data_IF_007251766700
#
_entry.id   IF_007251766700
#
_cell.length_a   1.000
_cell.length_b   1.000
_cell.length_c   1.000
_cell.angle_alpha   90.00
_cell.angle_beta   90.00
_cell.angle_gamma   90.00
#
_symmetry.space_group_name_H-M   'P 1'
#
loop_
_entity.id
_entity.type
_entity.pdbx_description
1 polymer ?
#
# COMPACT_ATOMS: atom_id res chain seq x y z
N UNK A 1 22.22 3.83 -1.25
CA UNK A 1 22.29 2.62 -1.41
C UNK A 1 21.08 2.14 -1.86
N UNK A 2 20.12 2.19 -0.99
CA UNK A 2 18.17 1.98 -1.48
C UNK A 2 18.01 1.82 -3.25
N UNK A 3 18.06 3.21 -3.26
CA UNK A 3 17.55 3.99 -4.73
C UNK A 3 18.16 2.91 -5.78
N UNK A 4 19.42 3.25 -5.62
CA UNK A 4 20.29 2.30 -6.65
C UNK A 4 19.84 0.99 -6.95
N UNK A 5 19.74 0.02 -5.70
CA UNK A 5 19.86 -1.27 -5.83
C UNK A 5 17.90 -1.63 -6.24
N UNK A 6 17.08 -1.12 -6.36
CA UNK A 6 16.22 -0.92 -6.54
C UNK A 6 15.68 -0.29 -8.07
N UNK A 7 16.32 0.72 -8.62
CA UNK A 7 16.80 0.61 -10.17
C UNK A 7 17.26 -0.59 -10.66
N UNK A 8 18.35 -0.86 -10.28
CA UNK A 8 19.09 -2.37 -10.49
C UNK A 8 17.60 -3.24 -10.93
N UNK A 9 17.21 -3.52 -9.84
CA UNK A 9 16.53 -4.59 -9.81
C UNK A 9 15.11 -3.87 -10.68
N UNK A 10 14.49 -2.98 -11.17
CA UNK A 10 13.63 -2.87 -12.09
C UNK A 10 14.60 -3.35 -13.39
N UNK A 11 15.63 -3.21 -13.82
CA UNK A 11 16.20 -3.34 -14.98
C UNK A 11 16.77 -4.97 -15.41
N UNK A 12 16.66 -5.16 -14.40
CA UNK A 12 16.73 -6.78 -13.66
C UNK A 12 15.47 -7.22 -14.87
N UNK A 13 14.67 -6.95 -13.77
CA UNK A 13 13.38 -7.44 -14.07
C UNK A 13 12.58 -7.77 -15.70
N UNK A 14 13.25 -5.95 -16.10
CA UNK A 14 12.71 -6.07 -18.04
C UNK A 14 13.03 -6.79 -18.34
N UNK A 15 14.99 -6.87 -18.01
CA UNK A 15 15.66 -8.00 -19.25
C UNK A 15 15.02 -9.47 -19.30
N UNK A 16 14.85 -9.80 -17.87
CA UNK A 16 14.79 -11.36 -17.65
C UNK A 16 12.88 -11.30 -18.30
N UNK A 17 12.00 -10.82 -18.30
CA UNK A 17 10.87 -10.61 -19.16
C UNK A 17 10.97 -10.12 -20.32
N UNK A 18 12.00 -10.39 -21.29
CA UNK A 18 11.84 -9.89 -22.34
C UNK A 18 10.52 -10.14 -23.71
N UNK A 19 10.48 -11.27 -23.22
CA UNK A 19 9.12 -12.12 -24.06
C UNK A 19 7.60 -11.75 -23.74
N UNK A 20 6.48 -11.94 -24.32
CA UNK A 20 4.95 -11.82 -23.26
C UNK A 20 4.85 -13.04 -22.67
N UNK A 21 5.34 -13.86 -23.33
CA UNK A 21 5.56 -15.59 -22.36
C UNK A 21 5.92 -15.78 -20.95
N UNK A 22 7.16 -14.82 -21.23
CA UNK A 22 8.07 -14.53 -19.34
C UNK A 22 7.18 -13.63 -18.65
N UNK A 23 6.81 -12.52 -19.33
CA UNK A 23 5.87 -11.83 -18.56
C UNK A 23 4.57 -12.16 -18.08
N UNK A 24 3.88 -12.95 -19.16
CA UNK A 24 2.62 -13.62 -18.27
C UNK A 24 2.96 -14.68 -16.91
N UNK A 25 4.31 -15.44 -17.45
CA UNK A 25 4.74 -16.29 -16.28
C UNK A 25 4.98 -15.38 -14.98
N UNK A 26 5.70 -14.49 -15.28
CA UNK A 26 6.19 -13.63 -14.05
C UNK A 26 4.81 -12.81 -13.22
N UNK A 27 3.78 -12.55 -14.27
CA UNK A 27 2.61 -12.29 -13.40
C UNK A 27 1.79 -13.42 -12.56
N UNK A 28 2.08 -15.28 -12.94
CA UNK A 28 1.55 -16.16 -12.06
C UNK A 28 2.49 -16.62 -11.48
N UNK A 29 3.91 -16.19 -11.20
CA UNK A 29 4.65 -16.29 -9.82
C UNK A 29 4.11 -15.44 -8.77
N UNK A 30 4.33 -13.95 -9.31
CA UNK A 30 4.21 -12.79 -8.12
C UNK A 30 2.36 -13.19 -8.12
N UNK A 31 0.88 -13.66 -8.61
CA UNK A 31 0.13 -13.94 -8.41
C UNK A 31 0.00 -14.79 -7.53
N UNK A 32 0.79 -16.50 -7.35
CA UNK A 32 1.04 -17.34 -6.56
C UNK A 32 1.08 -17.23 -5.18
N UNK A 33 2.52 -15.96 -4.86
CA UNK A 33 3.31 -15.74 -4.35
C UNK A 33 2.08 -14.91 -3.28
N UNK A 34 1.33 -14.39 -3.44
CA UNK A 34 0.42 -13.16 -2.89
C UNK A 34 -1.14 -14.09 -2.69
N UNK A 35 -0.93 -15.63 -3.13
CA UNK A 35 -2.06 -16.38 -2.66
C UNK A 35 -0.67 -16.98 -1.51
N UNK A 36 -0.18 -17.40 -1.72
CA UNK A 36 0.36 -17.90 -0.30
C UNK A 36 0.44 -17.38 0.45
N UNK A 37 1.35 -16.01 0.75
CA UNK A 37 1.11 -15.04 1.56
C UNK A 37 -0.32 -14.69 2.06
N UNK A 38 -1.38 -14.83 1.60
CA UNK A 38 -2.45 -14.06 1.89
C UNK A 38 -3.04 -15.69 3.22
N UNK A 39 -2.89 -17.01 2.42
CA UNK A 39 -3.35 -18.10 3.14
C UNK A 39 -2.58 -18.07 4.56
N UNK A 40 -1.15 -18.27 4.46
CA UNK A 40 -0.56 -18.17 5.46
C UNK A 40 -0.70 -17.22 6.50
N UNK A 41 -1.10 -15.87 6.18
CA UNK A 41 -1.70 -15.03 6.93
C UNK A 41 -3.03 -15.07 7.76
N UNK A 42 -4.05 -16.04 6.61
CA UNK A 42 -5.51 -16.71 7.28
C UNK A 42 -5.12 -17.85 8.26
N UNK A 43 -3.97 -18.55 7.92
CA UNK A 43 -3.70 -19.63 8.50
C UNK A 43 -3.62 -18.88 10.25
N UNK A 44 -2.60 -18.21 10.18
CA UNK A 44 -2.24 -17.42 11.31
C UNK A 44 -3.24 -16.78 12.34
N UNK A 45 -4.30 -16.25 11.67
CA UNK A 45 -5.16 -15.56 11.83
C UNK A 45 -6.19 -16.71 12.30
N UNK A 46 -6.72 -18.06 12.05
CA UNK A 46 -7.49 -19.06 12.08
C UNK A 46 -6.75 -19.38 13.59
N UNK A 47 -5.59 -19.80 13.39
CA UNK A 47 -5.12 -20.08 14.97
C UNK A 47 -5.14 -19.46 15.64
N UNK A 48 -5.42 -18.15 15.54
CA UNK A 48 -5.40 -17.46 16.92
C UNK A 48 -7.02 -17.46 17.10
N UNK A 49 -8.04 -17.64 16.52
CA UNK A 49 -9.42 -17.64 16.55
C UNK A 49 -9.40 -18.83 17.62
N UNK A 50 -8.90 -20.03 17.31
CA UNK A 50 -9.22 -21.54 17.78
C UNK A 50 -8.52 -20.89 19.43
N UNK A 51 -7.29 -20.84 19.60
CA UNK A 51 -6.05 -21.05 20.54
C UNK A 51 -6.53 -19.09 21.55
N UNK A 52 -6.92 -18.67 21.00
CA UNK A 52 -7.05 -17.65 21.53
C UNK A 52 -5.49 -16.74 21.91
N UNK A 53 -4.30 -17.31 21.85
CA UNK A 53 -3.43 -17.07 22.27
C UNK A 53 -2.67 -15.77 20.53
N UNK A 54 -2.30 -15.18 20.88
CA UNK A 54 -1.19 -14.36 19.92
C UNK A 54 0.18 -14.06 20.16
N UNK A 55 0.37 -14.70 20.92
CA UNK A 55 1.82 -14.53 21.71
C UNK A 55 2.25 -15.78 20.92
N UNK A 56 3.79 -15.13 20.07
CA UNK A 56 4.84 -16.55 19.58
C UNK A 56 4.15 -16.53 18.04
N UNK A 57 3.11 -15.67 17.27
CA UNK A 57 2.54 -16.50 16.05
C UNK A 57 3.37 -14.98 15.31
N UNK A 58 4.00 -15.66 14.49
CA UNK A 58 4.92 -15.07 13.71
C UNK A 58 3.97 -14.56 12.33
N UNK A 59 3.28 -14.58 11.94
CA UNK A 59 2.07 -14.62 11.04
C UNK A 59 1.35 -13.65 11.45
N UNK A 60 1.35 -12.70 12.89
CA UNK A 60 0.42 -11.67 12.95
C UNK A 60 1.49 -10.83 13.80
N UNK A 61 0.42 -9.57 13.77
CA UNK A 61 1.21 -8.26 14.23
C UNK A 61 0.64 -8.01 15.83
N UNK A 62 0.67 -7.71 16.56
CA UNK A 62 0.03 -7.09 17.89
C UNK A 62 1.24 -5.87 18.39
N UNK A 63 0.57 -4.76 18.57
CA UNK A 63 1.13 -3.52 19.14
C UNK A 63 -0.13 -3.30 20.09
N UNK A 64 0.28 -3.01 21.46
CA UNK A 64 -0.42 -2.99 22.44
C UNK A 64 -1.12 -1.44 22.23
N UNK A 65 -0.49 -0.55 21.67
CA UNK A 65 -1.13 1.07 21.36
C UNK A 65 -2.44 0.80 20.52
N UNK A 66 -1.86 0.03 19.55
CA UNK A 66 -3.35 -0.23 18.43
C UNK A 66 -4.01 -1.48 18.61
N UNK A 67 -3.72 -2.47 20.25
CA UNK A 67 -5.33 -3.07 20.25
C UNK A 67 -6.29 -2.29 20.60
N UNK A 68 -6.00 -1.39 21.28
CA UNK A 68 -7.64 0.07 21.52
C UNK A 68 -8.23 0.56 20.65
N UNK A 69 -7.47 0.00 19.19
CA UNK A 69 -8.52 0.62 18.05
C UNK A 69 -8.78 -0.41 16.88
N UNK A 70 -8.14 -1.62 16.97
CA UNK A 70 -8.64 -2.79 16.64
C UNK A 70 -8.73 -4.22 17.75
N UNK A 71 -9.59 -4.79 17.72
CA UNK A 71 -10.16 -5.70 18.44
C UNK A 71 -9.44 -6.92 18.30
N UNK A 72 -8.45 -6.98 17.38
CA UNK A 72 -8.21 -8.35 16.58
C UNK A 72 -6.66 -8.23 16.40
N UNK A 73 -6.01 -9.35 16.42
CA UNK A 73 -4.44 -9.52 16.07
C UNK A 73 -4.47 -9.08 14.34
N UNK A 74 -3.76 -8.14 13.79
CA UNK A 74 -3.45 -7.97 12.16
C UNK A 74 -2.62 -8.88 11.42
N UNK A 75 -3.07 -9.41 10.84
CA UNK A 75 -2.27 -10.12 9.39
C UNK A 75 -1.02 -9.43 8.62
N UNK A 76 0.27 -10.02 8.87
CA UNK A 76 1.31 -9.65 8.75
C UNK A 76 2.18 -10.60 7.86
N UNK A 77 1.61 -11.86 7.39
CA UNK A 77 2.14 -13.14 7.23
C UNK A 77 3.12 -13.10 7.36
N UNK A 78 4.66 -13.19 6.56
CA UNK A 78 5.94 -13.31 5.87
C UNK A 78 6.43 -11.88 5.95
N UNK A 79 5.49 -10.82 6.16
CA UNK A 79 6.18 -9.31 6.47
C UNK A 79 6.58 -8.74 7.87
N UNK A 80 7.21 -7.75 7.80
CA UNK A 80 8.04 -7.18 9.20
C UNK A 80 6.64 -6.34 9.68
N UNK A 81 5.44 -5.88 8.88
CA UNK A 81 4.62 -5.19 9.19
C UNK A 81 2.93 -5.37 8.05
N UNK A 82 2.39 -5.41 8.67
CA UNK A 82 0.53 -5.12 7.72
C UNK A 82 0.76 -4.45 6.54
N UNK A 83 1.50 -3.35 6.63
CA UNK A 83 1.32 -2.75 5.37
C UNK A 83 2.02 -2.71 4.29
N UNK A 84 3.46 -3.81 4.84
CA UNK A 84 4.43 -4.84 3.60
C UNK A 84 3.61 -5.42 2.94
N UNK A 85 2.60 -6.19 3.61
CA UNK A 85 1.76 -7.64 3.39
C UNK A 85 0.52 -6.76 2.31
N UNK A 86 -0.04 -5.66 2.99
CA UNK A 86 -0.89 -5.07 2.07
C UNK A 86 -0.57 -4.22 0.82
N UNK A 87 0.40 -3.98 0.52
CA UNK A 87 1.38 -3.20 -0.62
C UNK A 87 1.86 -4.47 -1.04
N UNK A 88 2.14 -5.12 -0.77
CA UNK A 88 2.94 -6.49 -1.44
C UNK A 88 1.50 -6.77 -1.99
N UNK A 89 0.24 -7.99 -1.45
CA UNK A 89 -0.88 -8.46 -1.80
C UNK A 89 -1.59 -7.11 -2.69
N UNK A 90 -1.36 -6.45 -2.64
CA UNK A 90 -2.14 -5.32 -3.75
C UNK A 90 -1.59 -5.35 -4.85
N UNK A 91 -0.66 -5.81 -5.19
CA UNK A 91 0.43 -6.13 -6.43
C UNK A 91 -0.41 -6.99 -6.81
N UNK A 92 -0.27 -8.21 -6.14
CA UNK A 92 -1.09 -9.66 -6.40
C UNK A 92 -2.31 -9.60 -7.08
N UNK A 93 -3.56 -8.67 -6.32
CA UNK A 93 -4.83 -8.49 -6.90
C UNK A 93 -4.26 -7.69 -8.52
N UNK A 94 -3.33 -7.07 -8.57
CA UNK A 94 -3.41 -6.12 -9.76
C UNK A 94 -3.22 -7.47 -10.81
N UNK A 95 -1.80 -8.17 -10.52
CA UNK A 95 -1.84 -9.27 -11.57
C UNK A 95 -1.99 -10.08 -11.73
N UNK A 96 -3.38 -11.05 -10.65
CA UNK A 96 -4.42 -11.71 -10.96
C UNK A 96 -5.77 -11.28 -11.83
N UNK A 97 -5.47 -9.89 -11.82
CA UNK A 97 -6.59 -8.85 -12.62
C UNK A 97 -6.18 -9.04 -14.20
N UNK A 98 -4.60 -8.57 -14.03
CA UNK A 98 -4.28 -8.77 -15.49
C UNK A 98 -4.24 -10.00 -15.96
N UNK A 99 -4.16 -11.37 -15.56
CA UNK A 99 -4.08 -12.52 -15.64
C UNK A 99 -6.03 -12.89 -16.12
N UNK A 100 -6.83 -12.68 -15.39
CA UNK A 100 -8.17 -12.85 -15.83
C UNK A 100 -8.38 -12.20 -17.40
N UNK A 101 -7.79 -11.20 -17.52
CA UNK A 101 -8.20 -10.55 -18.91
C UNK A 101 -7.18 -11.19 -19.85
N UNK A 102 -6.33 -11.31 -19.58
CA UNK A 102 -4.91 -11.80 -20.56
C UNK A 102 -5.71 -13.81 -21.45
N UNK A 103 -6.54 -14.33 -20.48
CA UNK A 103 -7.51 -15.33 -20.57
C UNK A 103 -8.63 -15.34 -21.27
N UNK A 104 -8.27 -15.28 -22.66
CA UNK A 104 -8.88 -15.05 -23.67
C UNK A 104 -10.23 -16.17 -23.49
N UNK A 105 -11.31 -15.49 -24.66
CA UNK A 105 -12.50 -16.83 -24.97
C UNK A 105 -12.38 -18.00 -25.54
N UNK A 106 -11.20 -18.87 -24.79
CA UNK A 106 -11.21 -20.34 -25.03
C UNK A 106 -12.19 -21.11 -23.97
N UNK A 107 -13.26 -21.85 -24.25
CA UNK A 107 -14.01 -22.66 -23.42
C UNK A 107 -13.41 -23.24 -21.90
N UNK A 108 -12.23 -23.92 -22.38
CA UNK A 108 -11.19 -24.57 -21.17
C UNK A 108 -10.52 -23.74 -20.10
N UNK A 109 -11.13 -22.01 -20.49
CA UNK A 109 -10.60 -20.77 -19.23
C UNK A 109 -11.20 -20.94 -18.56
N UNK A 110 -12.46 -21.54 -17.96
CA UNK A 110 -13.76 -20.78 -17.65
C UNK A 110 -13.46 -21.38 -15.77
N UNK A 111 -13.00 -22.52 -15.65
CA UNK A 111 -12.26 -23.07 -13.98
C UNK A 111 -11.03 -22.29 -14.07
N UNK A 112 -10.06 -21.58 -14.54
CA UNK A 112 -8.59 -20.62 -14.23
C UNK A 112 -9.83 -19.72 -13.71
N UNK A 113 -10.65 -18.94 -14.42
CA UNK A 113 -11.16 -17.50 -14.28
C UNK A 113 -12.08 -17.73 -12.88
N UNK A 114 -12.61 -18.52 -12.71
CA UNK A 114 -13.16 -18.82 -11.36
C UNK A 114 -12.01 -19.10 -10.05
N UNK A 115 -10.99 -19.97 -10.40
CA UNK A 115 -9.72 -19.78 -9.20
C UNK A 115 -9.15 -18.45 -8.92
N UNK A 116 -8.44 -17.54 -10.11
CA UNK A 116 -8.77 -16.58 -9.88
C UNK A 116 -8.89 -15.64 -9.26
N UNK A 117 -10.49 -15.33 -9.51
CA UNK A 117 -11.51 -14.41 -8.64
C UNK A 117 -11.73 -15.16 -7.41
N UNK A 118 -11.70 -16.09 -7.17
CA UNK A 118 -11.58 -16.98 -5.72
C UNK A 118 -10.57 -16.90 -5.01
N UNK A 119 -9.12 -16.49 -5.50
CA UNK A 119 -8.18 -16.04 -4.99
C UNK A 119 -7.61 -14.81 -5.14
N UNK A 120 -8.75 -13.92 -5.43
CA UNK A 120 -8.62 -12.55 -5.22
C UNK A 120 -9.86 -12.47 -3.94
N UNK A 121 -10.71 -13.10 -3.90
CA UNK A 121 -11.48 -13.20 -2.74
C UNK A 121 -10.68 -13.11 -1.14
N UNK A 122 -9.91 -14.38 -1.51
CA UNK A 122 -8.97 -14.85 -0.16
C UNK A 122 -7.91 -13.51 -0.19
N UNK A 123 -7.29 -12.82 -1.08
CA UNK A 123 -6.61 -12.32 -0.74
C UNK A 123 -7.03 -10.83 -0.19
N UNK A 124 -8.06 -10.39 -0.97
CA UNK A 124 -8.54 -9.60 -0.39
C UNK A 124 -9.28 -9.58 0.92
N UNK A 125 -9.87 -10.68 1.53
CA UNK A 125 -9.99 -10.88 2.86
C UNK A 125 -9.28 -11.10 4.14
N UNK A 126 -7.80 -11.09 3.55
CA UNK A 126 -6.67 -11.60 4.23
C UNK A 126 -5.82 -9.83 4.21
N UNK A 127 -5.92 -9.00 3.25
CA UNK A 127 -5.98 -8.00 3.24
C UNK A 127 -6.59 -7.00 4.30
N UNK A 128 -8.11 -6.92 4.51
CA UNK A 128 -8.60 -6.71 5.25
C UNK A 128 -8.50 -6.82 6.70
N UNK A 129 -8.59 -8.30 6.76
CA UNK A 129 -8.04 -8.66 8.10
C UNK A 129 -6.37 -7.83 8.41
N UNK A 130 -5.28 -7.61 7.40
CA UNK A 130 -4.35 -6.94 8.07
C UNK A 130 -4.56 -5.38 8.56
N UNK A 131 -5.94 -5.01 8.72
CA UNK A 131 -6.27 -3.55 9.64
C UNK A 131 -5.21 -2.32 9.07
N UNK A 132 -5.03 -2.04 7.70
CA UNK A 132 -4.21 -1.23 7.72
C UNK A 132 -4.77 -0.34 6.79
N UNK A 133 -4.41 1.16 7.22
CA UNK A 133 -4.73 2.21 6.35
C UNK A 133 -4.63 2.38 5.07
N UNK A 134 -3.86 1.18 4.25
CA UNK A 134 -3.38 0.66 2.91
C UNK A 134 -4.61 -0.05 2.18
N UNK A 135 -5.63 -0.69 2.94
CA UNK A 135 -6.69 -0.84 2.46
C UNK A 135 -7.57 -0.19 1.74
N UNK A 136 -7.56 1.02 1.96
CA UNK A 136 -7.75 2.12 0.69
C UNK A 136 -7.59 2.11 -1.00
N UNK A 137 -6.17 2.21 -0.84
CA UNK A 137 -5.51 2.17 -2.20
C UNK A 137 -6.23 0.68 -2.58
N UNK A 138 -6.52 -0.22 -2.05
CA UNK A 138 -6.88 -1.86 -2.68
C UNK A 138 -8.36 -1.35 -3.09
N UNK A 139 -8.72 -0.85 -2.02
CA UNK A 139 -10.13 -0.33 -2.67
C UNK A 139 -10.90 0.27 -3.39
N UNK A 140 -9.83 1.54 -3.71
CA UNK A 140 -9.94 2.30 -5.03
C UNK A 140 -9.49 1.33 -6.24
N UNK A 141 -8.47 0.70 -6.40
CA UNK A 141 -7.97 -0.13 -7.18
C UNK A 141 -9.15 -1.14 -7.43
N UNK A 142 -10.18 -2.17 -6.80
CA UNK A 142 -10.91 -3.16 -6.59
C UNK A 142 -12.22 -1.93 -7.54
N UNK A 143 -12.45 -0.76 -7.24
CA UNK A 143 -13.58 0.07 -7.82
C UNK A 143 -12.85 0.20 -9.39
N UNK A 144 -11.71 0.59 -9.44
CA UNK A 144 -11.80 0.87 -10.49
C UNK A 144 -11.86 -0.31 -11.92
N UNK A 145 -11.36 -1.19 -10.87
CA UNK A 145 -11.83 -2.44 -11.81
C UNK A 145 -12.67 -2.84 -12.34
N UNK A 146 -13.73 -2.70 -11.31
CA UNK A 146 -15.46 -2.97 -11.71
C UNK A 146 -15.79 -2.12 -12.67
N UNK A 147 -15.33 -1.07 -13.27
CA UNK A 147 -15.68 -0.60 -14.79
C UNK A 147 -15.21 -1.17 -16.07
N UNK A 148 -14.42 -2.32 -15.68
CA UNK A 148 -13.95 -3.26 -16.62
C UNK A 148 -15.15 -4.06 -17.00
N UNK A 149 -15.93 -4.29 -16.12
CA UNK A 149 -17.22 -5.08 -15.89
C UNK A 149 -18.60 -4.72 -16.70
N UNK A 150 -19.02 -5.15 -17.59
CA UNK A 150 -20.31 -4.59 -18.07
C UNK A 150 -21.53 -5.50 -17.24
N UNK A 151 -22.40 -4.81 -17.48
CA UNK A 151 -24.16 -5.22 -16.35
C UNK A 151 -24.49 -4.55 -15.39
N UNK A 152 -25.77 -5.02 -15.32
CA UNK A 152 -26.70 -4.40 -14.15
C UNK A 152 -25.94 -5.03 -13.11
N UNK A 153 -25.45 -5.76 -12.66
CA UNK A 153 -24.70 -6.44 -11.40
C UNK A 153 -23.41 -5.62 -10.76
N UNK A 154 -22.41 -5.75 -12.13
CA UNK A 154 -21.60 -4.67 -12.20
C UNK A 154 -21.65 -3.12 -11.74
N UNK A 155 -22.80 -2.62 -12.43
CA UNK A 155 -23.40 -1.51 -11.96
C UNK A 155 -23.71 -1.57 -10.65
N UNK A 156 -24.27 -2.30 -9.96
CA UNK A 156 -24.93 -2.14 -8.48
C UNK A 156 -23.53 -2.11 -7.83
N UNK A 157 -22.65 -3.19 -7.73
CA UNK A 157 -21.14 -3.52 -7.58
C UNK A 157 -20.44 -2.21 -7.30
N UNK A 158 -20.14 -1.39 -8.40
CA UNK A 158 -19.59 -0.15 -8.79
C UNK A 158 -20.16 0.41 -7.35
N UNK A 159 -21.68 0.86 -7.18
CA UNK A 159 -22.21 2.00 -6.13
C UNK A 159 -21.80 1.67 -4.72
N UNK A 160 -22.25 0.40 -4.58
CA UNK A 160 -21.67 -0.79 -3.33
C UNK A 160 -20.32 -0.17 -3.13
N UNK A 161 -19.11 -0.86 -3.67
CA UNK A 161 -17.97 -0.53 -3.50
C UNK A 161 -17.93 0.90 -3.35
N UNK A 162 -17.80 2.11 -4.47
CA UNK A 162 -17.50 3.24 -4.48
C UNK A 162 -17.85 4.05 -2.48
N UNK A 163 -19.12 3.48 -2.28
CA UNK A 163 -20.05 3.80 -1.10
C UNK A 163 -18.78 3.09 0.03
N UNK A 164 -18.74 2.22 0.15
CA UNK A 164 -17.90 0.85 1.08
C UNK A 164 -16.16 1.74 0.74
N UNK A 165 -15.81 1.95 -0.24
CA UNK A 165 -14.29 2.75 -0.30
C UNK A 165 -14.31 3.95 0.00
N UNK A 166 -15.60 4.97 -0.30
CA UNK A 166 -15.50 5.93 -0.22
C UNK A 166 -15.25 6.08 1.97
N UNK A 167 -16.71 5.38 2.41
CA UNK A 167 -16.48 5.27 4.02
C UNK A 167 -15.43 5.28 4.23
N UNK A 168 -14.40 3.69 4.10
CA UNK A 168 -13.33 3.67 4.60
C UNK A 168 -11.93 4.58 4.52
N UNK A 169 -12.26 5.66 3.37
CA UNK A 169 -10.81 6.59 3.26
C UNK A 169 -11.64 7.74 4.24
N UNK A 170 -13.00 8.06 4.28
CA UNK A 170 -13.39 8.69 5.32
C UNK A 170 -12.62 8.42 7.14
N UNK A 171 -12.92 7.30 7.11
CA UNK A 171 -12.84 6.48 8.08
C UNK A 171 -11.01 6.10 8.67
N UNK A 172 -10.51 6.25 7.55
CA UNK A 172 -8.81 6.20 7.20
C UNK A 172 -8.44 7.43 7.81
N UNK A 173 -9.22 8.35 7.15
CA UNK A 173 -8.66 9.96 7.12
C UNK A 173 -9.50 10.42 8.80
N UNK A 174 -9.89 9.84 9.36
CA UNK A 174 -10.92 10.24 10.63
C UNK A 174 -10.21 9.63 11.74
N UNK A 175 -9.50 8.27 11.64
CA UNK A 175 -8.78 7.17 12.54
C UNK A 175 -7.51 7.93 12.62
N UNK A 176 -6.68 8.37 11.21
CA UNK A 176 -5.20 9.10 11.06
C UNK A 176 -5.96 10.62 12.43
N UNK A 177 -6.50 11.33 12.19
CA UNK A 177 -6.57 12.53 12.75
C UNK A 177 -6.70 12.38 14.47
N UNK A 178 -7.55 11.57 14.61
CA UNK A 178 -7.97 10.84 15.75
C UNK A 178 -6.87 10.61 16.63
N UNK A 179 -5.96 9.81 15.84
CA UNK A 179 -4.37 9.18 16.28
C UNK A 179 -3.55 10.32 16.86
N UNK A 180 -3.72 11.34 16.13
CA UNK A 180 -2.87 12.34 15.88
C UNK A 180 -3.27 13.53 17.18
N UNK A 181 -4.55 13.73 17.31
CA UNK A 181 -5.03 14.40 18.55
C UNK A 181 -6.34 13.33 18.63
N UNK A 182 -5.85 12.92 19.91
CA UNK A 182 -6.80 11.64 20.83
C UNK A 182 -7.21 12.30 21.48
N UNK A 183 -8.73 12.33 21.43
CA UNK A 183 -9.66 12.82 22.75
C UNK A 183 -9.85 11.83 24.26
N UNK A 184 -8.99 12.56 24.94
CA UNK A 184 -9.26 11.72 26.59
C UNK A 184 -10.72 12.48 26.63
N UNK A 185 -12.24 11.63 27.02
CA UNK A 185 -12.99 11.93 27.54
C UNK A 185 -13.15 10.99 28.71
N UNK A 186 -12.84 12.36 30.35
CA UNK A 186 -12.23 11.46 31.50
C UNK A 186 -14.04 11.43 32.05
N UNK A 187 -14.67 10.68 32.35
CA UNK A 187 -15.98 10.61 32.72
C UNK A 187 -15.41 10.49 34.34
N UNK A 188 -15.36 11.58 35.46
CA UNK A 188 -15.64 11.98 36.45
C UNK A 188 -16.52 11.28 37.38
N UNK A 189 -16.98 10.25 37.65
CA UNK A 189 -18.47 9.53 37.94
C UNK A 189 -18.80 10.35 39.22
N UNK A 190 -17.98 11.07 39.96
CA UNK A 190 -18.21 12.48 41.31
C UNK A 190 -19.13 13.79 40.41
N UNK A 191 -18.49 14.10 39.24
CA UNK A 191 -19.09 15.31 38.51
C UNK A 191 -19.83 15.17 37.57
N UNK A 192 -21.24 16.01 37.00
CA UNK A 192 -22.04 15.34 36.52
C UNK A 192 -21.74 15.98 35.32
N UNK A 193 -20.34 16.48 35.04
CA UNK A 193 -19.86 17.50 34.06
C UNK A 193 -19.10 16.39 33.05
N UNK A 194 -18.78 15.57 31.59
CA UNK A 194 -17.88 14.97 30.77
C UNK A 194 -17.06 16.23 30.69
N UNK A 195 -15.35 15.99 31.13
CA UNK A 195 -14.28 16.92 30.83
C UNK A 195 -13.85 16.06 29.58
N UNK A 196 -13.73 17.06 28.26
CA UNK A 196 -13.57 16.36 27.08
C UNK A 196 -11.69 17.13 26.83
N UNK A 197 -10.81 16.88 27.68
CA UNK A 197 -9.41 17.15 27.43
C UNK A 197 -8.87 17.06 25.47
N UNK A 198 -8.46 17.64 24.99
CA UNK A 198 -7.59 17.53 23.77
C UNK A 198 -6.01 17.12 24.18
N UNK A 199 -5.64 16.04 24.07
CA UNK A 199 -4.70 15.60 24.45
C UNK A 199 -3.40 16.08 22.91
N UNK A 200 -2.70 17.20 23.22
CA UNK A 200 -1.65 17.61 22.08
C UNK A 200 -0.84 16.59 22.25
N UNK A 201 -0.42 15.71 23.03
CA UNK A 201 1.12 15.30 23.35
C UNK A 201 0.97 14.52 21.84
N UNK A 202 2.14 15.01 20.93
CA UNK A 202 2.29 14.67 19.53
C UNK A 202 2.32 12.94 19.26
N UNK A 203 1.63 12.98 18.68
CA UNK A 203 1.23 11.25 18.45
C UNK A 203 2.71 10.52 17.41
N UNK A 204 3.99 9.70 17.61
CA UNK A 204 4.53 9.33 17.56
C UNK A 204 4.44 8.92 15.66
N UNK A 205 2.89 9.09 15.16
CA UNK A 205 2.78 9.02 13.62
C UNK A 205 2.72 10.74 13.37
N UNK A 206 2.85 11.46 13.42
CA UNK A 206 3.25 13.22 13.17
C UNK A 206 4.59 13.66 13.61
N UNK A 207 5.00 12.49 14.65
CA UNK A 207 6.58 13.61 14.83
C UNK A 207 7.30 13.17 13.77
N UNK A 208 7.13 12.02 12.77
CA UNK A 208 8.10 12.21 11.89
C UNK A 208 8.00 12.96 10.63
N UNK A 209 6.66 13.28 10.47
CA UNK A 209 5.90 14.16 9.55
C UNK A 209 6.50 15.93 9.56
N UNK A 210 6.11 16.01 11.27
CA UNK A 210 6.86 17.50 11.01
C UNK A 210 8.30 17.74 10.98
N UNK A 211 9.11 16.90 11.58
CA UNK A 211 10.35 16.77 11.68
C UNK A 211 10.79 16.89 10.36
N UNK A 212 10.10 16.15 9.33
CA UNK A 212 10.46 16.20 8.21
C UNK A 212 10.41 17.23 7.73
N UNK A 213 9.18 18.09 6.94
CA UNK A 213 9.02 19.34 6.58
C UNK A 213 9.94 20.45 7.68
N UNK A 214 10.23 20.58 9.05
CA UNK A 214 10.91 21.12 9.38
C UNK A 214 12.43 20.99 8.49
N UNK A 215 13.35 19.44 8.69
CA UNK A 215 14.58 19.70 7.48
C UNK A 215 14.25 19.91 6.18
N UNK A 216 13.14 19.92 5.69
CA UNK A 216 12.41 20.51 3.93
C UNK A 216 13.03 21.71 3.96
N UNK A 217 12.28 22.74 5.31
CA UNK A 217 12.44 24.01 5.64
C UNK A 217 13.64 25.08 5.51
N UNK A 218 14.32 24.03 6.20
CA UNK A 218 15.72 24.21 6.19
C UNK A 218 16.64 24.37 4.95
N UNK A 219 16.03 23.22 3.96
CA UNK A 219 16.70 22.53 3.06
C UNK A 219 15.81 22.37 1.97
N UNK A 220 15.42 23.32 1.24
CA UNK A 220 14.17 23.55 0.50
C UNK A 220 14.60 22.64 -0.66
N UNK A 221 15.83 23.16 -1.30
CA UNK A 221 16.37 22.95 -3.03
C UNK A 221 16.36 21.30 -2.93
N UNK A 222 17.08 20.65 -2.66
CA UNK A 222 18.28 19.28 -2.41
C UNK A 222 17.86 18.93 -1.55
N UNK A 223 16.92 19.08 0.12
CA UNK A 223 16.40 18.10 0.89
C UNK A 223 18.04 17.92 1.55
N UNK A 224 18.09 16.89 2.64
CA UNK A 224 18.65 16.14 3.59
C UNK A 224 19.75 15.38 2.93
N UNK A 225 19.29 14.93 1.84
CA UNK A 225 19.87 13.88 1.09
C UNK A 225 19.22 12.45 1.46
N UNK A 226 19.32 11.36 0.30
CA UNK A 226 18.43 10.80 0.01
C UNK A 226 18.99 9.81 1.30
N UNK A 227 18.05 8.97 1.69
CA UNK A 227 18.20 7.81 3.05
C UNK A 227 18.64 8.06 4.19
N UNK A 228 19.11 9.99 4.82
CA UNK A 228 19.82 10.30 5.33
C UNK A 228 18.62 11.19 6.67
N UNK A 229 17.11 11.39 6.13
CA UNK A 229 16.31 10.99 7.22
C UNK A 229 16.42 10.85 8.76
N UNK A 230 16.75 9.45 8.88
CA UNK A 230 16.83 8.16 10.35
C UNK A 230 17.56 8.74 10.49
N UNK A 231 19.11 9.25 10.26
CA UNK A 231 19.68 9.73 10.66
C UNK A 231 20.38 10.73 11.01
N UNK A 232 19.98 11.89 10.29
CA UNK A 232 19.95 13.32 10.55
C UNK A 232 18.43 13.77 11.46
N UNK A 233 17.65 12.48 12.21
CA UNK A 233 16.11 12.77 12.81
C UNK A 233 16.80 13.36 14.43
N UNK A 234 17.64 12.86 14.98
CA UNK A 234 17.43 12.71 16.58
C UNK A 234 18.41 14.24 16.50
N UNK A 235 19.13 14.82 15.52
CA UNK A 235 19.27 16.47 15.66
C UNK A 235 18.47 17.21 15.47
N UNK A 236 17.14 17.12 15.06
CA UNK A 236 16.37 18.23 15.03
C UNK A 236 15.23 17.73 16.21
N UNK A 237 15.27 16.49 16.65
CA UNK A 237 14.63 16.56 18.37
C UNK A 237 15.41 17.35 19.05
N UNK A 238 14.40 18.54 19.62
CA UNK A 238 14.20 19.59 20.58
C UNK A 238 14.28 19.02 21.75
N UNK A 239 14.39 19.62 23.21
CA UNK A 239 14.30 18.99 24.49
C UNK A 239 13.08 18.97 25.03
N UNK A 240 11.71 19.78 24.51
CA UNK A 240 10.40 20.25 24.60
C UNK A 240 9.83 18.81 24.56
N UNK A 241 10.09 18.29 23.03
CA UNK A 241 9.53 16.96 22.77
C UNK A 241 10.17 15.79 23.26
N UNK A 242 11.50 16.10 23.78
CA UNK A 242 11.67 14.77 24.73
C UNK A 242 11.41 14.53 25.70
N UNK A 243 10.61 15.84 26.26
CA UNK A 243 9.80 15.41 27.78
C UNK A 243 8.37 15.22 27.11
N UNK A 244 7.80 15.10 26.33
CA UNK A 244 6.39 14.48 25.76
C UNK A 244 6.75 13.40 25.34
N UNK A 245 7.65 12.94 24.36
CA UNK A 245 7.83 11.23 24.51
C UNK A 245 8.18 10.63 25.44
N UNK A 246 9.27 11.28 26.44
CA UNK A 246 9.60 10.21 27.85
C UNK A 246 8.15 10.29 28.99
N UNK A 247 7.19 11.09 28.86
CA UNK A 247 6.16 10.94 29.85
C UNK A 247 4.83 9.86 29.39
N UNK A 248 4.84 9.60 28.83
CA UNK A 248 3.68 8.64 28.70
C UNK A 248 3.85 7.45 27.46
N UNK A 249 5.01 7.44 26.44
CA UNK A 249 5.43 6.62 25.17
C UNK A 249 6.62 6.24 25.49
N UNK A 250 6.80 5.02 26.19
CA UNK A 250 8.86 4.66 26.17
C UNK A 250 8.81 4.60 24.35
N UNK A 251 9.75 5.17 23.87
CA UNK A 251 10.03 5.11 22.17
C UNK A 251 11.29 4.90 22.33
N UNK A 252 11.31 3.68 22.43
CA UNK A 252 12.22 2.81 22.74
C UNK A 252 13.57 3.30 21.27
N UNK A 253 14.90 3.86 22.04
CA UNK A 253 15.52 4.39 20.93
C UNK A 253 16.26 3.77 19.68
N UNK A 254 15.69 2.11 19.44
CA UNK A 254 15.78 1.11 18.68
C UNK A 254 14.97 1.10 17.69
N UNK A 255 13.79 2.08 17.55
CA UNK A 255 12.68 1.90 16.77
C UNK A 255 13.24 3.12 15.86
N UNK A 256 13.67 2.75 14.48
CA UNK A 256 14.06 4.04 13.16
C UNK A 256 12.47 4.35 12.92
N UNK A 257 12.33 5.73 13.22
CA UNK A 257 11.43 6.47 12.58
C UNK A 257 11.33 6.56 11.38
N UNK A 258 10.56 6.01 10.60
CA UNK A 258 10.50 5.95 9.15
C UNK A 258 9.63 7.37 8.16
N UNK A 259 10.11 8.14 7.72
CA UNK A 259 9.41 8.98 7.20
C UNK A 259 7.97 8.90 6.64
N UNK A 260 6.99 9.08 7.30
CA UNK A 260 5.26 8.36 7.55
C UNK A 260 4.73 8.56 5.47
N UNK A 261 5.39 9.26 5.24
CA UNK A 261 4.96 9.09 3.83
C UNK A 261 5.78 9.43 2.92
N UNK A 262 5.58 8.50 1.29
CA UNK A 262 6.63 9.02 0.13
C UNK A 262 6.65 10.35 -0.14
N UNK A 263 5.71 11.62 -0.12
CA UNK A 263 5.41 12.85 -0.58
C UNK A 263 6.41 13.61 0.13
N UNK A 264 6.30 13.21 1.65
CA UNK A 264 6.90 14.08 3.06
C UNK A 264 8.25 13.57 3.03
N UNK A 265 8.54 12.30 2.58
CA UNK A 265 10.11 11.79 2.58
C UNK A 265 10.98 12.33 1.33
N UNK A 266 10.18 12.37 -0.10
CA UNK A 266 11.01 12.87 -0.74
C UNK A 266 11.24 14.35 -0.88
N UNK A 267 10.45 15.24 -0.60
CA UNK A 267 10.48 16.34 0.04
C UNK A 267 11.58 16.80 0.65
N UNK A 268 11.45 16.07 2.45
CA UNK A 268 12.46 16.31 2.87
C UNK A 268 14.14 15.79 2.69
N UNK A 269 14.44 14.46 1.94
CA UNK A 269 15.48 14.00 1.78
C UNK A 269 15.99 14.61 0.27
N UNK A 270 15.22 15.22 -0.78
CA UNK A 270 15.34 15.62 -2.02
C UNK A 270 15.10 16.49 -2.33
N UNK A 271 14.60 17.90 -1.49
CA UNK A 271 13.79 18.51 -1.63
C UNK A 271 13.10 19.09 -2.84
N UNK A 272 12.58 19.59 -3.39
CA UNK A 272 11.71 20.29 -4.22
C UNK A 272 12.39 19.47 -5.92
N UNK A 273 13.47 19.31 -5.68
CA UNK A 273 13.63 18.87 -7.18
C UNK A 273 14.07 17.60 -7.19
N UNK A 274 14.30 16.86 -6.10
CA UNK A 274 13.56 15.28 -5.82
C UNK A 274 12.11 14.96 -5.89
N UNK A 275 11.34 15.79 -5.34
CA UNK A 275 9.93 15.71 -5.22
C UNK A 275 9.47 15.78 -7.25
N UNK A 276 10.14 16.97 -7.53
CA UNK A 276 9.05 16.85 -8.87
C UNK A 276 9.83 15.71 -10.00
N UNK A 277 11.51 15.47 -9.79
CA UNK A 277 11.62 14.18 -10.17
C UNK A 277 10.61 13.18 -9.68
N UNK A 278 10.55 12.54 -8.50
CA UNK A 278 9.76 11.45 -8.94
C UNK A 278 8.48 11.62 -9.17
N UNK A 279 7.32 12.70 -9.24
CA UNK A 279 6.20 13.06 -9.86
C UNK A 279 6.30 12.66 -11.06
N UNK A 280 7.41 13.60 -11.64
CA UNK A 280 7.50 13.07 -13.62
C UNK A 280 7.95 11.51 -13.71
N UNK A 281 8.72 11.21 -12.98
CA UNK A 281 8.77 9.88 -13.34
C UNK A 281 7.48 8.99 -13.17
N UNK A 282 6.68 9.01 -12.06
CA UNK A 282 5.29 8.44 -11.75
C UNK A 282 4.36 8.66 -13.07
N UNK A 283 4.38 10.07 -13.51
CA UNK A 283 3.51 10.68 -14.46
C UNK A 283 4.08 10.18 -15.87
N UNK A 284 5.13 9.66 -15.78
CA UNK A 284 5.89 8.92 -17.37
C UNK A 284 5.06 7.82 -17.63
N UNK A 285 4.85 6.89 -16.07
CA UNK A 285 4.13 5.57 -16.01
C UNK A 285 2.38 5.67 -16.07
N UNK A 286 1.91 6.82 -15.60
CA UNK A 286 0.78 6.46 -15.88
C UNK A 286 0.65 7.21 -17.21
N UNK A 287 1.52 7.87 -18.63
CA UNK A 287 1.23 7.89 -19.33
C UNK A 287 1.87 6.95 -20.35
N UNK A 288 2.43 6.46 -19.76
CA UNK A 288 2.60 4.78 -20.74
C UNK A 288 0.80 3.69 -20.72
N UNK A 289 0.36 3.88 -20.03
CA UNK A 289 -0.51 3.07 -19.20
C UNK A 289 -2.43 4.06 -20.13
N UNK A 290 -2.51 5.04 -20.76
CA UNK A 290 -3.09 5.61 -21.15
C UNK A 290 -3.70 5.41 -22.59
N UNK A 291 -4.82 5.51 -22.98
CA UNK A 291 -5.13 5.16 -24.16
C UNK A 291 -4.39 5.91 -25.15
N UNK A 292 -4.09 5.47 -26.32
CA UNK A 292 -3.03 6.23 -27.46
C UNK A 292 -4.22 6.34 -28.70
N UNK A 293 -5.38 6.51 -28.73
CA UNK A 293 -6.29 7.47 -30.14
C UNK A 293 -6.35 5.69 -31.14
N UNK A 294 -6.09 4.87 -31.00
CA UNK A 294 -6.06 3.75 -31.67
C UNK A 294 -7.15 2.83 -30.19
N UNK A 295 -8.51 2.08 -31.08
CA UNK A 295 -9.35 1.33 -30.79
C UNK A 295 -8.88 0.28 -29.89
N UNK A 296 -7.71 0.32 -29.15
CA UNK A 296 -6.72 -1.01 -28.54
C UNK A 296 -7.12 -0.42 -26.95
N UNK A 297 -7.86 0.21 -26.85
CA UNK A 297 -8.01 0.14 -25.15
C UNK A 297 -7.99 -1.39 -24.27
N UNK A 298 -6.54 -1.99 -24.20
CA UNK A 298 -6.09 -3.20 -23.28
C UNK A 298 -6.93 -3.10 -21.95
N UNK A 299 -7.51 -4.08 -21.57
CA UNK A 299 -8.13 -3.98 -20.30
C UNK A 299 -7.15 -4.35 -19.25
N UNK A 300 -5.90 -4.79 -19.57
CA UNK A 300 -4.78 -4.94 -18.98
C UNK A 300 -4.16 -3.81 -18.58
N UNK A 301 -4.24 -3.11 -19.33
CA UNK A 301 -3.38 -1.10 -19.29
C UNK A 301 -4.51 -0.82 -17.95
N UNK A 302 -5.47 -0.73 -18.23
CA UNK A 302 -6.92 -0.57 -17.19
C UNK A 302 -6.66 -1.12 -15.72
N UNK A 303 -5.73 -2.12 -15.56
CA UNK A 303 -5.51 -3.35 -14.22
C UNK A 303 -4.76 -2.05 -13.87
N UNK A 304 -3.29 -2.68 -15.21
CA UNK A 304 -2.54 -1.64 -14.47
C UNK A 304 -2.34 -0.08 -13.96
N UNK A 305 -3.45 0.17 -14.68
CA UNK A 305 -3.60 1.83 -14.15
C UNK A 305 -4.50 1.54 -12.68
N UNK A 306 -5.44 1.40 -12.46
CA UNK A 306 -6.08 1.08 -11.64
C UNK A 306 -5.08 0.81 -10.26
N UNK A 307 -4.39 -0.20 -10.12
CA UNK A 307 -3.23 -0.98 -9.45
C UNK A 307 -1.98 0.64 -9.03
N UNK A 308 -1.94 1.15 -10.11
CA UNK A 308 -0.97 2.31 -9.93
C UNK A 308 -1.19 3.76 -9.02
N UNK A 309 -2.40 3.43 -9.51
CA UNK A 309 -3.39 4.96 -8.74
C UNK A 309 -3.75 4.78 -7.50
N UNK A 310 -4.24 3.13 -7.17
CA UNK A 310 -4.08 2.71 -5.76
C UNK A 310 -3.22 2.95 -4.97
N UNK A 311 -2.54 2.24 -5.20
CA UNK A 311 -0.61 2.37 -5.13
C UNK A 311 -0.10 4.00 -4.82
N UNK A 312 -0.13 5.03 -5.44
CA UNK A 312 -0.05 5.97 -5.19
C UNK A 312 -0.83 6.88 -4.37
N UNK A 313 -2.07 6.56 -4.10
CA UNK A 313 -3.21 6.54 -3.27
C UNK A 313 -2.58 5.93 -1.28
N UNK A 314 -2.00 4.65 -2.01
CA UNK A 314 -1.16 4.41 -0.30
C UNK A 314 0.14 5.23 -0.30
N UNK A 315 0.97 5.99 -1.17
CA UNK A 315 1.88 6.72 -0.80
C UNK A 315 1.49 7.60 0.26
N UNK A 316 0.38 8.13 0.50
CA UNK A 316 -0.28 8.90 1.57
C UNK A 316 0.41 8.65 3.18
N UNK A 317 0.02 7.28 3.12
CA UNK A 317 0.15 6.76 4.23
C UNK A 317 1.58 6.00 4.86
N UNK A 318 2.26 5.61 3.76
CA UNK A 318 3.48 4.72 3.41
C UNK A 318 4.34 5.38 2.48
N UNK A 319 5.79 5.54 2.95
CA UNK A 319 7.30 5.32 1.69
C UNK A 319 6.65 3.98 0.86
N UNK A 320 6.68 4.01 -0.21
CA UNK A 320 6.51 3.33 -1.49
C UNK A 320 7.10 3.10 -2.09
N UNK A 321 7.98 4.45 -2.39
CA UNK A 321 9.29 4.52 -3.30
C UNK A 321 10.71 3.75 -2.59
N UNK A 322 10.39 3.25 -1.61
CA UNK A 322 11.59 2.72 -0.85
C UNK A 322 11.49 1.07 -0.90
N UNK A 323 10.07 0.78 -1.42
CA UNK A 323 9.59 -0.76 -1.42
C UNK A 323 9.28 -1.29 -2.74
N UNK A 324 10.48 -2.54 -2.70
CA UNK A 324 10.81 -3.06 -3.77
C UNK A 324 9.90 -4.13 -4.67
N UNK A 325 8.59 -4.42 -4.00
CA UNK A 325 7.63 -4.71 -4.83
C UNK A 325 6.80 -3.46 -5.68
N UNK A 326 7.25 -2.16 -5.57
CA UNK A 326 6.71 -1.57 -6.04
C UNK A 326 7.50 -0.99 -7.41
N UNK A 327 8.64 -1.29 -7.67
CA UNK A 327 9.84 -0.70 -8.58
C UNK A 327 9.57 -2.86 -9.35
N UNK A 328 8.88 -3.81 -8.95
CA UNK A 328 8.72 -5.37 -9.81
C UNK A 328 7.58 -4.39 -10.29
N UNK A 329 6.10 -3.84 -10.23
CA UNK A 329 4.94 -3.35 -10.52
C UNK A 329 5.70 -2.13 -11.42
N UNK A 330 6.49 -1.00 -11.47
CA UNK A 330 6.57 -0.30 -12.50
C UNK A 330 7.63 -1.16 -13.51
N UNK A 331 8.09 -2.46 -13.34
CA UNK A 331 8.56 -2.83 -14.44
C UNK A 331 7.55 -3.59 -15.24
N UNK A 332 6.58 -4.12 -14.51
CA UNK A 332 5.95 -4.92 -15.09
C UNK A 332 5.04 -3.73 -16.10
N UNK A 333 4.42 -2.53 -15.44
CA UNK A 333 4.49 -1.71 -16.52
C UNK A 333 4.93 -1.39 -17.82
N UNK A 334 6.00 -1.22 -17.38
CA UNK A 334 7.36 -0.87 -18.33
C UNK A 334 7.41 -1.98 -19.65
N UNK A 335 7.28 -2.96 -18.95
CA UNK A 335 7.10 -4.77 -19.92
C UNK A 335 5.95 -4.62 -20.93
N UNK A 336 4.87 -4.34 -20.09
CA UNK A 336 3.47 -4.23 -20.75
C UNK A 336 3.42 -3.07 -21.61
N UNK A 337 4.03 -2.03 -21.56
CA UNK A 337 3.89 -1.09 -22.45
C UNK A 337 4.89 -1.30 -24.29
N UNK A 338 6.21 -1.84 -23.46
CA UNK A 338 7.01 -2.17 -24.62
C UNK A 338 6.28 -2.96 -25.71
N UNK A 339 5.38 -4.37 -24.99
CA UNK A 339 5.30 -5.27 -25.55
C UNK A 339 3.97 -5.59 -25.66
N UNK A 340 2.85 -4.33 -25.48
CA UNK A 340 1.58 -4.38 -25.83
C UNK A 340 0.94 -5.30 -26.86
N UNK A 341 1.46 -4.55 -28.15
CA UNK A 341 0.75 -5.38 -29.52
C UNK A 341 1.23 -6.95 -29.24
N UNK A 342 2.32 -7.64 -28.60
CA UNK A 342 2.66 -8.67 -29.10
C UNK A 342 1.59 -9.79 -28.22
N UNK A 343 1.12 -8.75 -26.60
CA UNK A 343 0.80 -9.81 -25.67
C UNK A 343 -0.96 -9.54 -26.10
N UNK A 344 -1.26 -8.69 -26.98
CA UNK A 344 -2.37 -8.66 -27.17
C UNK A 344 -2.78 -9.77 -28.11
N UNK A 345 -2.21 -9.55 -29.40
CA UNK A 345 -1.81 -10.37 -30.30
C UNK A 345 -1.81 -12.22 -29.43
N UNK A 346 -1.05 -12.72 -28.98
CA UNK A 346 -1.24 -13.82 -28.35
C UNK A 346 -2.39 -14.23 -27.95
N UNK A 347 -2.72 -12.91 -26.42
CA UNK A 347 -3.95 -13.21 -26.25
C UNK A 347 -5.11 -13.71 -26.74
N UNK A 348 -5.21 -13.08 -28.11
CA UNK A 348 -6.67 -13.40 -29.06
C UNK A 348 -6.25 -14.84 -30.04
N UNK A 349 -5.38 -14.87 -30.00
CA UNK A 349 -4.75 -16.43 -30.13
C UNK A 349 -5.01 -17.83 -29.68
#
# INVERSE_FOLDING_TARGET
>A
IGFLYLALLFFIIVDIADTPGKFRRMLIVYSFSAIIAALAGLSGFIHYLISRNTFGNPLLFFYKAEATLLFFPRIKSFFYTPNMFVTFAHIGLVTIACLYFLLNKKSNTKVLKILLFASSIIISVAVFLAGSQCLSGVLLTIFMLLFLFKGRTAAVLRYVVFIVTFLVMIFAVFTTIWMIYPLEVNNDFSNKFVDVRVNYAYSHHIIPSIYGFLMFQEHPFLGVGIGTFTALYPKYIKDEIEFFSSSRLQVSPDRILDPHNTYTGMLTEGGVFGFLAMIALLFAFIKMLLPHGEKNDSPVSSCLLAGLLGYLFNAFFIDVMTMRHFWIFLAFIFIFYKKRKEISYEANT
#
